data_IF_739490120475
#
_entry.id   IF_739490120475
#
_cell.length_a   1.000
_cell.length_b   1.000
_cell.length_c   1.000
_cell.angle_alpha   90.00
_cell.angle_beta   90.00
_cell.angle_gamma   90.00
#
_symmetry.space_group_name_H-M   'P 1'
#
loop_
_entity.id
_entity.type
_entity.pdbx_description
1 polymer ?
#
# COMPACT_ATOMS: atom_id res chain seq x y z
N UNK A 1 31.38 28.32 74.64
CA UNK A 1 29.65 27.80 74.78
C UNK A 1 29.30 27.87 73.14
N UNK A 2 29.61 28.59 72.40
CA UNK A 2 28.78 28.91 70.83
C UNK A 2 29.55 27.74 69.99
N UNK A 3 31.12 27.96 70.05
CA UNK A 3 32.12 27.16 69.03
C UNK A 3 31.21 25.58 68.91
N UNK A 4 30.53 25.11 70.31
CA UNK A 4 30.33 23.49 70.83
C UNK A 4 28.71 23.80 69.76
N UNK A 5 28.23 24.24 69.56
CA UNK A 5 26.60 24.74 68.93
C UNK A 5 26.79 24.65 67.76
N UNK A 6 27.85 25.91 67.29
CA UNK A 6 28.49 25.87 65.59
C UNK A 6 28.66 23.98 65.27
N UNK A 7 29.72 24.04 65.94
CA UNK A 7 29.85 22.25 65.30
C UNK A 7 29.12 21.31 65.26
N UNK A 8 28.01 21.64 66.27
CA UNK A 8 27.13 20.49 66.20
C UNK A 8 26.02 20.57 64.80
N UNK A 9 25.50 21.98 64.74
CA UNK A 9 24.44 22.07 63.69
C UNK A 9 25.81 22.32 62.02
N UNK A 10 26.99 22.23 62.35
CA UNK A 10 27.39 22.12 60.99
C UNK A 10 27.47 20.27 60.49
N UNK A 11 27.73 19.85 61.54
CA UNK A 11 27.84 18.04 61.83
C UNK A 11 26.77 17.70 61.41
N UNK A 12 25.50 18.19 61.67
CA UNK A 12 23.87 17.76 61.17
C UNK A 12 23.50 17.93 59.67
N UNK A 13 24.26 19.43 59.30
CA UNK A 13 24.40 19.79 57.65
C UNK A 13 24.65 18.55 57.04
N UNK A 14 25.67 18.40 57.76
CA UNK A 14 26.74 17.14 56.62
C UNK A 14 26.30 16.20 56.38
N UNK A 15 25.50 15.35 57.43
CA UNK A 15 24.85 14.38 57.79
C UNK A 15 23.31 14.08 56.94
N UNK A 16 23.10 15.53 57.05
CA UNK A 16 21.45 15.82 55.97
C UNK A 16 22.11 15.46 54.22
N UNK A 17 23.21 16.24 54.09
CA UNK A 17 24.15 16.51 52.81
C UNK A 17 24.20 14.90 52.57
N UNK A 18 24.81 14.36 53.18
CA UNK A 18 25.30 13.15 52.62
C UNK A 18 23.87 12.25 52.34
N UNK A 19 22.71 11.93 53.21
CA UNK A 19 21.68 11.14 53.03
C UNK A 19 21.28 11.24 51.67
N UNK A 20 21.12 12.74 51.29
CA UNK A 20 20.10 13.92 50.15
C UNK A 20 20.89 13.07 48.87
N UNK A 21 22.64 12.77 49.23
CA UNK A 21 23.04 12.32 48.34
C UNK A 21 22.94 10.73 47.74
N UNK A 22 23.29 10.18 48.81
CA UNK A 22 22.67 8.59 48.90
C UNK A 22 21.11 8.64 48.64
N UNK A 23 20.40 9.14 48.76
CA UNK A 23 19.04 8.94 48.22
C UNK A 23 18.52 9.10 46.24
N UNK A 24 19.34 10.62 46.20
CA UNK A 24 19.73 10.48 44.66
C UNK A 24 20.11 9.54 43.77
N UNK A 25 20.94 9.06 44.57
CA UNK A 25 22.17 7.64 43.80
C UNK A 25 21.30 6.80 43.90
N UNK A 26 20.67 5.98 44.77
CA UNK A 26 19.42 5.07 44.74
C UNK A 26 18.82 5.41 43.87
N UNK A 27 18.37 6.43 43.41
CA UNK A 27 16.70 7.11 42.62
C UNK A 27 17.03 6.67 41.63
N UNK A 28 18.49 7.34 41.05
CA UNK A 28 19.40 7.30 39.63
C UNK A 28 19.03 5.90 39.12
N UNK A 29 19.62 4.97 40.00
CA UNK A 29 20.73 3.81 39.55
C UNK A 29 18.89 2.91 39.06
N UNK A 30 18.26 3.34 40.12
CA UNK A 30 16.12 2.10 39.92
C UNK A 30 15.98 2.46 38.25
N UNK A 31 16.04 3.77 38.61
CA UNK A 31 15.25 4.85 36.86
C UNK A 31 16.02 4.11 35.72
N UNK A 32 17.85 3.64 35.78
CA UNK A 32 18.09 3.38 34.95
C UNK A 32 17.93 1.73 34.56
N UNK A 33 17.63 1.22 35.71
CA UNK A 33 17.33 -0.34 35.36
C UNK A 33 15.73 -0.54 34.56
N UNK A 34 14.75 0.55 34.63
CA UNK A 34 13.43 0.51 34.55
C UNK A 34 13.37 1.08 32.97
N UNK A 35 14.08 1.83 32.59
CA UNK A 35 14.60 2.48 31.20
C UNK A 35 15.24 1.52 30.12
N UNK A 36 16.08 0.07 30.52
CA UNK A 36 16.86 -1.02 29.90
C UNK A 36 15.82 -1.99 29.55
N UNK A 37 14.86 -2.32 30.77
CA UNK A 37 13.50 -2.95 30.66
C UNK A 37 12.60 -3.03 29.70
N UNK A 38 12.24 -1.08 29.57
CA UNK A 38 11.37 -0.99 29.08
C UNK A 38 11.83 -0.94 27.84
N UNK A 39 12.66 -0.37 27.01
CA UNK A 39 13.57 -0.60 25.93
C UNK A 39 13.39 -2.04 25.60
N UNK A 40 13.82 -2.81 25.76
CA UNK A 40 13.58 -4.48 25.46
C UNK A 40 12.06 -5.04 25.42
N UNK A 41 10.95 -4.02 26.26
CA UNK A 41 9.62 -4.40 25.87
C UNK A 41 9.05 -3.81 24.63
N UNK A 42 9.88 -2.73 24.44
CA UNK A 42 9.30 -1.90 23.12
C UNK A 42 10.53 -2.26 22.06
N UNK A 43 11.15 -2.94 21.84
CA UNK A 43 11.86 -3.65 20.85
C UNK A 43 10.97 -4.97 20.80
N UNK A 44 10.92 -5.87 21.45
CA UNK A 44 10.19 -6.97 21.21
C UNK A 44 9.04 -6.87 21.08
N UNK A 45 7.87 -5.86 21.37
CA UNK A 45 6.63 -5.74 20.52
C UNK A 45 7.07 -4.87 19.44
N UNK A 46 7.80 -4.17 18.99
CA UNK A 46 8.29 -3.52 17.36
C UNK A 46 8.29 -4.97 16.68
N UNK A 47 9.54 -6.11 17.15
CA UNK A 47 9.87 -7.06 16.48
C UNK A 47 8.29 -7.64 16.39
N UNK A 48 8.12 -8.32 17.40
CA UNK A 48 6.68 -8.76 17.24
C UNK A 48 5.64 -7.98 16.59
N UNK A 49 5.07 -7.13 16.02
CA UNK A 49 4.72 -6.21 15.27
C UNK A 49 5.10 -6.23 14.08
N UNK A 50 6.50 -5.86 13.95
CA UNK A 50 6.96 -6.06 12.33
C UNK A 50 7.32 -7.59 11.80
N UNK A 51 7.27 -9.15 12.45
CA UNK A 51 6.99 -10.17 12.52
C UNK A 51 5.09 -10.61 11.85
N UNK A 52 4.74 -10.00 12.39
CA UNK A 52 2.96 -10.34 12.15
C UNK A 52 2.87 -9.48 11.12
N UNK A 53 3.32 -7.72 10.93
CA UNK A 53 3.23 -7.29 9.52
C UNK A 53 3.79 -8.05 8.27
N UNK A 54 4.92 -8.44 8.36
CA UNK A 54 5.93 -9.84 7.32
C UNK A 54 4.70 -10.65 6.89
N UNK A 55 4.54 -11.56 8.26
CA UNK A 55 3.78 -12.63 7.55
C UNK A 55 2.99 -12.10 6.54
N UNK A 56 1.55 -11.03 7.36
CA UNK A 56 0.33 -10.59 7.15
C UNK A 56 0.76 -10.46 4.86
N UNK A 57 1.96 -9.19 4.89
CA UNK A 57 2.37 -8.64 3.45
C UNK A 57 2.81 -10.13 2.91
N UNK A 58 4.16 -11.31 2.85
CA UNK A 58 4.57 -12.29 2.40
C UNK A 58 2.95 -12.91 2.20
N UNK A 59 2.05 -13.67 2.83
CA UNK A 59 0.90 -14.25 2.55
C UNK A 59 -0.27 -13.45 1.45
N UNK A 60 -0.02 -11.98 1.50
CA UNK A 60 -0.77 -11.10 0.51
C UNK A 60 0.30 -11.34 -0.96
N UNK A 61 1.22 -11.51 -0.54
CA UNK A 61 2.40 -10.95 -2.31
C UNK A 61 1.73 -12.67 -2.78
N UNK A 62 1.96 -13.89 -1.89
CA UNK A 62 1.51 -14.92 -2.47
C UNK A 62 0.19 -15.22 -2.85
N UNK A 63 -0.72 -14.63 -2.18
CA UNK A 63 -2.24 -14.19 -3.08
C UNK A 63 -2.51 -13.95 -4.17
N UNK A 64 -1.44 -12.54 -3.93
CA UNK A 64 -1.38 -11.55 -5.11
C UNK A 64 -0.97 -12.42 -6.46
N UNK A 65 0.60 -12.96 -6.62
CA UNK A 65 1.01 -14.02 -7.01
C UNK A 65 0.29 -14.67 -7.55
N UNK A 66 -0.74 -15.39 -6.90
CA UNK A 66 -1.80 -16.76 -7.60
C UNK A 66 -2.89 -16.06 -8.10
N UNK A 67 -3.32 -15.22 -7.64
CA UNK A 67 -4.79 -14.47 -8.27
C UNK A 67 -3.94 -13.78 -10.19
N UNK A 68 -2.78 -13.36 -9.93
CA UNK A 68 -2.01 -12.41 -11.40
C UNK A 68 -2.08 -13.88 -12.08
N UNK A 69 -1.29 -14.91 -11.78
CA UNK A 69 -0.96 -16.10 -12.02
C UNK A 69 -2.11 -16.75 -12.93
N UNK A 70 -3.09 -16.58 -12.02
CA UNK A 70 -4.61 -17.65 -12.85
C UNK A 70 -5.36 -16.56 -13.40
N UNK A 71 -4.93 -15.24 -13.81
CA UNK A 71 -5.42 -14.28 -14.52
C UNK A 71 -5.09 -14.35 -15.63
N UNK A 72 -3.36 -14.18 -15.39
CA UNK A 72 -2.62 -14.55 -17.22
C UNK A 72 -3.39 -15.93 -17.52
N UNK A 73 -3.42 -17.11 -16.92
CA UNK A 73 -3.23 -18.06 -17.36
C UNK A 73 -5.04 -18.08 -18.08
N UNK A 74 -5.88 -18.08 -17.24
CA UNK A 74 -7.57 -17.46 -18.10
C UNK A 74 -6.95 -16.36 -19.15
N UNK A 75 -6.42 -15.66 -19.34
CA UNK A 75 -6.47 -14.23 -20.43
C UNK A 75 -5.36 -15.41 -21.83
N UNK A 76 -4.53 -15.83 -21.41
CA UNK A 76 -3.95 -17.38 -22.44
C UNK A 76 -5.26 -17.85 -23.15
N UNK A 77 -5.78 -18.27 -22.64
CA UNK A 77 -6.96 -19.61 -22.68
C UNK A 77 -8.17 -18.56 -23.44
N UNK A 78 -8.43 -17.46 -22.98
CA UNK A 78 -9.34 -16.55 -23.84
C UNK A 78 -8.72 -16.23 -24.93
N UNK A 79 -7.21 -16.12 -25.17
CA UNK A 79 -6.94 -15.79 -26.62
C UNK A 79 -7.04 -16.77 -27.14
N UNK A 80 -6.67 -18.16 -26.80
CA UNK A 80 -6.42 -18.98 -27.89
C UNK A 80 -7.81 -19.43 -28.24
N UNK A 81 -9.06 -19.20 -27.16
CA UNK A 81 -10.16 -19.53 -28.03
C UNK A 81 -10.96 -18.87 -28.62
N UNK A 82 -10.63 -17.54 -28.48
CA UNK A 82 -11.20 -16.40 -29.48
C UNK A 82 -10.07 -16.58 -30.83
N UNK A 83 -8.89 -16.78 -31.31
CA UNK A 83 -7.73 -17.44 -32.00
C UNK A 83 -8.84 -18.67 -33.19
N UNK A 84 -9.30 -19.58 -32.36
CA UNK A 84 -10.06 -20.66 -32.93
C UNK A 84 -11.60 -20.25 -33.30
N UNK A 85 -12.52 -20.06 -32.95
CA UNK A 85 -13.44 -18.72 -33.15
C UNK A 85 -13.52 -17.94 -34.13
N UNK A 86 -12.05 -17.39 -34.59
CA UNK A 86 -11.89 -16.45 -35.53
C UNK A 86 -11.82 -17.46 -36.68
N UNK A 87 -11.08 -18.44 -36.60
CA UNK A 87 -10.63 -19.19 -37.89
C UNK A 87 -12.05 -19.86 -38.35
N UNK A 88 -12.47 -20.38 -37.32
CA UNK A 88 -13.93 -21.19 -37.96
C UNK A 88 -15.37 -20.06 -38.14
N UNK A 89 -15.26 -18.50 -38.23
CA UNK A 89 -16.00 -17.80 -38.70
C UNK A 89 -15.85 -17.34 -39.84
N UNK A 90 -14.12 -17.51 -40.17
CA UNK A 90 -13.71 -17.09 -41.67
C UNK A 90 -13.60 -18.45 -42.65
N UNK A 91 -13.26 -19.38 -42.06
CA UNK A 91 -13.98 -20.47 -42.71
C UNK A 91 -15.58 -20.54 -43.36
N UNK A 92 -16.20 -20.49 -42.66
CA UNK A 92 -17.57 -20.39 -43.09
C UNK A 92 -18.31 -18.99 -43.76
N UNK A 93 -17.54 -17.91 -43.30
CA UNK A 93 -17.57 -16.76 -44.78
C UNK A 93 -17.05 -17.17 -46.30
N UNK A 94 -16.13 -17.77 -45.97
CA UNK A 94 -15.54 -17.74 -47.34
C UNK A 94 -16.71 -18.31 -48.49
N UNK A 95 -17.47 -19.24 -47.95
CA UNK A 95 -18.46 -19.85 -48.52
C UNK A 95 -19.87 -18.99 -49.51
N UNK A 96 -20.07 -17.42 -48.48
CA UNK A 96 -21.10 -16.87 -48.26
C UNK A 96 -20.47 -15.28 -49.67
N UNK A 97 -21.17 -14.97 -50.68
CA UNK A 97 -21.13 -14.17 -51.60
C UNK A 97 -20.64 -12.33 -51.19
N UNK A 98 -22.14 -12.63 -50.36
CA UNK A 98 -22.07 -11.20 -49.98
C UNK A 98 -21.18 -10.78 -48.39
N UNK A 99 -20.24 -11.99 -48.07
CA UNK A 99 -19.61 -11.61 -46.99
C UNK A 99 -18.11 -10.98 -48.15
N UNK A 100 -17.47 -11.72 -49.08
CA UNK A 100 -16.43 -11.28 -50.31
C UNK A 100 -17.10 -10.39 -51.02
N UNK A 101 -18.17 -9.29 -51.06
CA UNK A 101 -18.41 -8.73 -52.06
C UNK A 101 -18.28 -7.55 -51.08
N UNK A 102 -17.04 -6.42 -52.06
CA UNK A 102 -16.68 -5.18 -51.57
C UNK A 102 -17.88 -4.24 -51.59
N UNK A 103 -17.97 -3.85 -50.70
CA UNK A 103 -18.64 -2.43 -50.41
C UNK A 103 -18.72 -1.16 -51.50
N UNK A 104 -19.46 -1.11 -52.40
CA UNK A 104 -19.36 0.32 -53.66
C UNK A 104 -18.33 1.20 -52.47
N UNK A 105 -17.30 1.84 -53.45
CA UNK A 105 -16.87 2.65 -52.41
C UNK A 105 -17.87 4.52 -52.10
N UNK A 106 -18.79 4.48 -53.08
CA UNK A 106 -19.93 5.06 -52.84
C UNK A 106 -20.97 5.44 -52.26
N UNK A 107 -21.12 4.15 -51.50
CA UNK A 107 -22.00 3.69 -50.72
C UNK A 107 -21.36 3.89 -49.29
N UNK A 108 -20.47 3.42 -48.70
CA UNK A 108 -19.36 3.51 -47.99
C UNK A 108 -19.22 5.25 -47.93
N UNK A 109 -19.04 6.08 -48.23
CA UNK A 109 -18.76 7.23 -48.17
C UNK A 109 -19.48 8.30 -48.41
N UNK A 110 -21.01 7.67 -49.02
CA UNK A 110 -22.71 8.30 -48.06
C UNK A 110 -22.35 7.86 -46.91
N UNK A 111 -22.56 6.53 -46.14
CA UNK A 111 -22.88 6.60 -44.81
C UNK A 111 -21.85 7.03 -43.85
N UNK A 112 -20.50 7.18 -44.64
CA UNK A 112 -19.46 8.12 -43.93
C UNK A 112 -19.90 9.14 -43.48
N UNK A 113 -20.39 10.23 -44.61
CA UNK A 113 -21.03 11.66 -44.67
C UNK A 113 -22.07 11.63 -44.02
N UNK A 114 -23.01 10.65 -43.74
CA UNK A 114 -24.80 10.83 -42.93
C UNK A 114 -23.73 10.74 -41.27
N UNK A 115 -23.01 9.97 -41.14
CA UNK A 115 -22.49 9.67 -39.85
C UNK A 115 -21.72 10.54 -39.00
N UNK A 116 -20.60 11.35 -39.57
CA UNK A 116 -20.32 12.33 -39.77
C UNK A 116 -21.16 13.68 -39.78
N UNK A 117 -22.25 13.99 -40.64
CA UNK A 117 -23.27 14.97 -40.12
C UNK A 117 -24.11 14.65 -38.73
N UNK A 118 -24.42 13.30 -38.67
CA UNK A 118 -25.24 13.16 -37.05
C UNK A 118 -24.32 13.62 -35.88
N UNK A 119 -22.79 13.56 -36.25
CA UNK A 119 -21.79 13.57 -35.00
C UNK A 119 -21.58 15.63 -35.51
N UNK A 120 -21.91 16.11 -35.85
CA UNK A 120 -22.09 17.67 -36.38
C UNK A 120 -22.94 18.08 -35.78
N UNK A 121 -24.33 16.95 -35.38
CA UNK A 121 -25.04 17.87 -34.78
C UNK A 121 -24.76 19.22 -33.43
N UNK A 122 -25.73 19.87 -33.62
CA UNK A 122 -25.77 21.29 -32.83
C UNK A 122 -25.71 21.52 -31.52
N UNK A 123 -24.11 20.73 -30.78
CA UNK A 123 -23.47 21.09 -29.91
C UNK A 123 -23.50 22.30 -29.84
N UNK A 124 -24.14 23.06 -28.69
CA UNK A 124 -24.01 24.40 -28.18
C UNK A 124 -23.90 26.02 -28.88
N UNK A 125 -24.97 26.06 -29.33
CA UNK A 125 -25.18 27.15 -29.14
C UNK A 125 -25.67 28.13 -27.99
N UNK A 126 -25.08 27.73 -26.63
CA UNK A 126 -25.66 28.83 -25.29
C UNK A 126 -24.24 29.63 -24.99
N UNK A 127 -24.59 30.87 -25.75
CA UNK A 127 -23.76 31.99 -24.82
C UNK A 127 -24.13 32.94 -25.10
N UNK A 128 -25.96 33.12 -24.27
CA UNK A 128 -26.19 34.58 -23.75
C UNK A 128 -25.48 34.89 -22.85
#
# INVERSE_FOLDING_TARGET
MISALVKRYWLQLLVVALIGVLAFFVNHYRDNAITYKDQRDKAKVRAETSEAITNNVITTMNLIRDISQATQNAKNELAKKGETRIVYIRQALEGDPCANQLVPSAAADSLREYENSLRSGPGGADKR
#
